data_IF_646130536355
#
_entry.id   IF_646130536355
#
_cell.length_a   1.000
_cell.length_b   1.000
_cell.length_c   1.000
_cell.angle_alpha   90.00
_cell.angle_beta   90.00
_cell.angle_gamma   90.00
#
_symmetry.space_group_name_H-M   'P 1'
#
loop_
_entity.id
_entity.type
_entity.pdbx_description
1 polymer ?
#
# COMPACT_ATOMS: atom_id res chain seq x y z
N UNK A 1 9.73 3.88 15.42
CA UNK A 1 8.44 3.22 16.15
C UNK A 1 8.64 1.88 15.86
N UNK A 2 8.39 0.72 17.05
CA UNK A 2 8.41 -0.50 16.82
C UNK A 2 7.27 -1.09 18.16
N UNK A 3 7.13 -2.28 17.69
CA UNK A 3 6.14 -3.42 18.47
C UNK A 3 5.03 -3.01 18.71
N UNK A 4 4.57 -2.16 18.31
CA UNK A 4 2.93 -1.67 18.78
C UNK A 4 1.65 -2.39 17.54
N UNK A 5 0.40 -2.21 18.13
CA UNK A 5 -0.80 -2.63 17.64
C UNK A 5 -1.58 -1.62 17.82
N UNK A 6 -1.45 -0.59 16.77
CA UNK A 6 -2.36 0.60 15.91
C UNK A 6 -3.88 -0.52 15.53
N UNK A 7 -4.85 0.16 15.92
CA UNK A 7 -5.90 -0.27 15.83
C UNK A 7 -7.06 0.66 16.26
N UNK A 8 -8.13 0.20 14.81
CA UNK A 8 -9.25 1.22 15.09
C UNK A 8 -9.26 2.53 15.14
N UNK A 9 -8.81 3.02 14.47
CA UNK A 9 -8.96 4.86 14.04
C UNK A 9 -9.67 4.49 13.00
N UNK A 10 -11.00 4.82 12.92
CA UNK A 10 -12.16 4.98 12.09
C UNK A 10 -12.65 6.17 12.07
N UNK A 11 -13.42 6.44 10.84
CA UNK A 11 -14.15 7.69 10.70
C UNK A 11 -13.32 8.63 9.42
N UNK A 12 -14.07 9.51 8.83
CA UNK A 12 -13.79 9.85 7.93
C UNK A 12 -11.93 10.43 7.79
N UNK A 13 -11.36 10.83 8.54
CA UNK A 13 -9.85 11.17 8.49
C UNK A 13 -9.41 10.15 9.75
N UNK A 14 -9.33 9.11 9.95
CA UNK A 14 -9.23 7.87 11.04
C UNK A 14 -7.92 7.39 10.11
N UNK A 15 -6.61 8.22 11.12
CA UNK A 15 -5.49 7.49 10.78
C UNK A 15 -4.40 6.24 12.08
N UNK A 16 -3.93 5.69 11.68
CA UNK A 16 -3.67 5.06 12.66
C UNK A 16 -2.09 5.66 12.62
N UNK A 17 -1.17 5.83 11.51
CA UNK A 17 0.10 6.35 11.88
C UNK A 17 -0.10 7.71 11.14
N UNK A 18 0.05 8.69 11.53
CA UNK A 18 1.02 9.94 10.20
C UNK A 18 2.03 10.75 10.03
N UNK A 19 2.44 10.69 9.15
CA UNK A 19 3.87 11.09 8.79
C UNK A 19 3.79 12.65 8.38
N UNK A 20 4.00 13.27 8.52
CA UNK A 20 4.35 15.24 8.29
C UNK A 20 4.90 15.52 8.20
N UNK A 21 5.66 16.10 7.58
CA UNK A 21 6.99 16.64 7.22
C UNK A 21 7.74 16.48 8.51
N UNK A 22 8.14 14.58 7.97
CA UNK A 22 9.04 14.03 8.97
C UNK A 22 10.01 13.07 8.27
N UNK A 23 11.48 13.05 8.76
CA UNK A 23 12.34 12.73 8.42
C UNK A 23 13.03 11.56 9.24
N UNK A 24 13.75 10.68 8.75
CA UNK A 24 14.42 9.51 9.12
C UNK A 24 13.98 8.22 10.65
N UNK A 25 12.97 8.23 9.93
CA UNK A 25 12.22 7.76 10.66
C UNK A 25 12.02 5.90 10.42
N UNK A 26 12.20 5.19 11.54
CA UNK A 26 12.01 3.30 11.92
C UNK A 26 10.44 3.33 12.14
N UNK A 27 10.11 2.29 10.96
CA UNK A 27 8.44 1.65 11.68
C UNK A 27 8.68 0.34 11.98
N UNK A 28 9.30 -0.32 12.57
CA UNK A 28 9.40 -1.99 12.65
C UNK A 28 8.42 -2.40 13.52
N UNK A 29 8.36 -3.98 12.80
CA UNK A 29 7.13 -4.90 13.51
C UNK A 29 6.11 -4.07 13.97
N UNK A 30 5.42 -3.48 13.79
CA UNK A 30 3.82 -3.00 13.98
C UNK A 30 2.66 -3.74 13.31
N UNK A 31 1.80 -3.32 14.25
CA UNK A 31 0.59 -3.92 13.26
C UNK A 31 -0.39 -3.01 13.85
N UNK A 32 -0.40 -2.81 11.78
CA UNK A 32 -1.59 -1.32 12.27
C UNK A 32 -2.89 -1.86 11.26
N UNK A 33 -4.02 -2.15 12.06
CA UNK A 33 -5.14 -3.13 11.98
C UNK A 33 -6.41 -2.38 11.56
N UNK A 34 -7.25 -2.30 11.14
CA UNK A 34 -9.08 -1.85 11.43
C UNK A 34 -9.01 -0.54 11.56
N UNK A 35 -8.20 0.66 10.36
CA UNK A 35 -8.04 1.79 10.46
C UNK A 35 -8.72 1.83 9.11
N UNK A 36 -9.30 3.36 9.26
CA UNK A 36 -10.09 3.71 8.11
C UNK A 36 -8.61 4.05 6.73
N UNK A 37 -7.25 4.62 7.57
CA UNK A 37 -5.87 4.42 6.56
C UNK A 37 -5.31 4.57 7.96
N UNK A 38 -4.41 3.20 7.12
CA UNK A 38 -3.32 2.54 8.00
C UNK A 38 -2.35 3.90 7.99
N UNK A 39 -1.33 4.22 7.78
CA UNK A 39 -0.33 5.23 7.48
C UNK A 39 -0.62 6.18 6.72
N UNK A 40 -0.86 7.69 6.93
CA UNK A 40 -0.54 8.70 6.04
C UNK A 40 0.97 9.34 6.26
N UNK A 41 1.30 9.56 5.03
CA UNK A 41 2.25 10.13 4.51
C UNK A 41 2.25 11.31 3.77
N UNK A 42 2.46 12.85 4.51
CA UNK A 42 2.24 13.95 3.66
C UNK A 42 3.64 14.90 3.87
N UNK A 43 4.69 14.91 2.52
CA UNK A 43 5.40 15.51 2.49
C UNK A 43 6.82 14.95 3.35
N UNK A 44 6.67 13.83 3.45
CA UNK A 44 7.44 12.70 4.33
C UNK A 44 8.32 11.87 3.67
N UNK A 45 9.26 11.47 3.38
CA UNK A 45 10.30 12.30 4.24
C UNK A 45 10.86 13.75 3.39
N UNK A 46 10.94 14.37 4.48
CA UNK A 46 10.71 16.23 3.99
C UNK A 46 12.23 16.75 4.00
N UNK A 47 13.52 16.09 5.06
CA UNK A 47 14.73 16.62 4.88
C UNK A 47 15.28 16.01 3.36
N UNK A 48 15.88 16.79 2.54
CA UNK A 48 16.98 16.03 1.55
C UNK A 48 18.10 14.83 2.05
N UNK A 49 17.66 13.67 1.26
CA UNK A 49 19.04 12.65 1.60
C UNK A 49 18.26 11.65 2.70
N UNK A 50 17.06 12.26 3.01
CA UNK A 50 16.55 11.18 4.56
C UNK A 50 15.92 10.19 3.95
N UNK A 51 15.29 8.96 4.89
CA UNK A 51 14.58 8.48 4.47
C UNK A 51 13.63 7.31 5.63
N UNK A 52 12.26 7.51 5.00
CA UNK A 52 11.41 6.98 6.11
C UNK A 52 11.57 5.17 5.57
N UNK A 53 11.87 4.08 6.83
CA UNK A 53 11.76 3.11 6.87
C UNK A 53 10.97 1.98 7.25
N UNK A 54 9.98 1.17 6.21
CA UNK A 54 8.88 0.45 7.06
C UNK A 54 9.22 -1.02 6.89
N UNK A 55 9.52 -1.57 8.00
CA UNK A 55 10.08 -2.96 7.59
C UNK A 55 9.03 -3.85 8.29
N UNK A 56 9.00 -4.75 8.59
CA UNK A 56 8.33 -6.44 8.91
C UNK A 56 6.72 -5.84 9.75
N UNK A 57 6.36 -4.30 8.91
CA UNK A 57 5.03 -4.35 9.43
C UNK A 57 3.99 -5.23 8.91
N UNK A 58 2.71 -5.06 9.95
CA UNK A 58 1.28 -5.75 9.06
C UNK A 58 0.75 -4.85 9.14
N UNK A 59 -0.37 -4.51 7.68
CA UNK A 59 -1.25 -3.66 7.59
C UNK A 59 -2.24 -4.33 7.42
N UNK A 60 -3.18 -4.80 8.27
CA UNK A 60 -4.25 -5.51 7.74
C UNK A 60 -5.38 -5.02 7.84
N UNK A 61 -6.99 -5.52 7.31
CA UNK A 61 -8.14 -4.90 6.70
C UNK A 61 -8.22 -3.51 7.41
N UNK A 62 -7.55 -2.54 6.83
CA UNK A 62 -7.79 -1.02 6.73
C UNK A 62 -8.54 -0.98 5.57
N UNK A 63 -8.98 0.75 4.90
CA UNK A 63 -9.48 0.82 4.08
C UNK A 63 -8.77 1.21 3.46
N UNK A 64 -7.50 1.94 3.71
CA UNK A 64 -5.90 2.17 3.06
C UNK A 64 -4.89 1.82 3.92
N UNK A 65 -4.15 0.90 3.41
CA UNK A 65 -2.44 0.35 4.24
C UNK A 65 -1.72 1.53 4.57
N UNK A 66 -1.41 2.38 3.12
CA UNK A 66 -0.48 3.46 3.10
C UNK A 66 -1.10 3.97 2.15
N UNK A 67 -1.18 5.29 2.43
CA UNK A 67 -1.65 6.48 1.56
C UNK A 67 -0.29 7.43 1.84
N UNK A 68 0.41 7.83 0.54
CA UNK A 68 1.49 8.76 0.14
C UNK A 68 0.73 10.32 -0.60
N UNK A 69 0.78 11.32 0.17
CA UNK A 69 -0.07 12.79 -0.26
C UNK A 69 0.81 13.72 -0.63
N UNK A 70 2.07 13.63 -0.85
CA UNK A 70 3.29 14.16 -1.45
C UNK A 70 3.53 13.29 -2.66
N UNK A 71 4.16 13.94 -3.87
CA UNK A 71 4.92 13.51 -4.70
C UNK A 71 6.35 13.76 -4.53
N UNK A 72 6.38 13.59 -3.27
CA UNK A 72 8.22 12.53 -2.23
C UNK A 72 8.03 11.65 -2.21
N UNK A 73 9.10 11.16 -2.56
CA UNK A 73 10.00 9.82 -2.56
C UNK A 73 10.12 9.36 -1.25
N UNK A 74 11.22 8.83 -1.56
CA UNK A 74 12.04 8.20 -0.41
C UNK A 74 11.67 7.20 0.96
N UNK A 75 10.36 6.97 0.34
CA UNK A 75 10.59 5.67 1.51
C UNK A 75 10.52 4.37 1.10
N UNK A 76 10.99 3.35 2.01
CA UNK A 76 11.60 2.05 2.32
C UNK A 76 11.13 1.17 2.25
N UNK A 77 10.09 0.47 1.84
CA UNK A 77 9.20 -0.73 2.67
C UNK A 77 9.63 -2.06 1.99
N UNK A 78 10.05 -2.78 3.00
CA UNK A 78 10.74 -4.38 3.04
C UNK A 78 9.96 -4.98 3.92
N UNK A 79 9.93 -6.20 3.55
CA UNK A 79 9.09 -7.61 4.29
C UNK A 79 7.68 -6.89 5.03
N UNK A 80 7.28 -6.13 4.52
CA UNK A 80 5.98 -6.08 5.17
C UNK A 80 4.56 -7.31 5.03
N UNK A 81 3.74 -6.66 5.60
CA UNK A 81 2.53 -8.04 4.98
C UNK A 81 1.22 -6.96 4.42
N UNK A 82 0.75 -7.01 3.43
CA UNK A 82 -0.28 -6.45 3.05
C UNK A 82 -1.51 -7.41 2.96
N UNK A 83 -2.87 -7.43 3.67
CA UNK A 83 -3.36 -8.79 3.79
C UNK A 83 -5.00 -8.23 4.16
N UNK A 84 -5.94 -8.28 3.24
CA UNK A 84 -7.38 -7.57 3.87
C UNK A 84 -7.54 -6.30 3.80
N UNK A 85 -6.98 -5.28 2.97
CA UNK A 85 -7.07 -4.23 3.13
C UNK A 85 -7.96 -3.71 1.73
N UNK A 86 -9.11 -2.67 1.66
CA UNK A 86 -9.42 -2.44 0.55
C UNK A 86 -8.59 -1.87 -0.40
N UNK A 87 -8.03 -1.42 -0.61
CA UNK A 87 -6.32 -0.67 -1.07
C UNK A 87 -5.00 -0.75 -0.53
N UNK A 88 -4.37 -1.45 -0.84
CA UNK A 88 -3.01 -1.40 -0.08
C UNK A 88 -2.55 -0.43 -0.13
N UNK A 89 -2.16 0.84 -1.62
CA UNK A 89 -1.62 1.80 -0.99
C UNK A 89 -2.09 2.32 -2.23
N UNK A 90 -2.20 4.18 -1.86
CA UNK A 90 -2.60 4.82 -2.71
C UNK A 90 -1.68 6.09 -2.95
N UNK A 91 -0.83 6.69 -3.57
CA UNK A 91 -0.27 7.55 -4.52
C UNK A 91 -1.12 8.81 -4.67
N UNK A 92 -0.88 9.85 -4.23
CA UNK A 92 -1.86 10.90 -4.90
C UNK A 92 -0.06 11.55 -5.82
N UNK A 93 -0.33 12.43 -6.87
CA UNK A 93 0.49 12.90 -7.78
C UNK A 93 1.42 11.59 -9.24
N UNK A 94 1.45 12.31 -9.98
CA UNK A 94 2.02 11.33 -11.06
C UNK A 94 3.41 10.97 -10.92
N UNK A 95 3.38 9.74 -11.62
CA UNK A 95 5.04 9.38 -11.95
C UNK A 95 5.83 9.36 -10.40
N UNK A 96 5.09 8.80 -9.33
CA UNK A 96 5.87 8.69 -8.11
C UNK A 96 5.83 7.12 -7.26
N UNK A 97 5.29 6.23 -8.38
CA UNK A 97 5.68 5.18 -8.11
C UNK A 97 7.37 4.36 -7.64
N UNK A 98 8.01 4.97 -8.68
CA UNK A 98 9.17 5.01 -8.71
C UNK A 98 9.77 5.50 -7.60
N UNK A 99 9.37 6.15 -6.95
CA UNK A 99 10.22 7.23 -6.21
C UNK A 99 10.40 6.40 -4.50
N UNK A 100 9.45 5.92 -4.69
CA UNK A 100 9.51 4.55 -3.33
C UNK A 100 10.17 3.13 -3.56
N UNK A 101 11.21 2.71 -2.24
CA UNK A 101 11.26 1.27 -2.66
C UNK A 101 11.07 0.56 -1.50
N UNK A 102 10.36 -0.56 -2.90
CA UNK A 102 9.90 -1.99 -2.06
C UNK A 102 10.43 -3.22 -2.68
N UNK A 103 10.33 -3.91 -1.75
CA UNK A 103 11.14 -5.37 -1.84
C UNK A 103 11.16 -6.42 -0.90
N UNK A 104 10.09 -7.45 -1.02
CA UNK A 104 10.46 -8.43 -0.37
C UNK A 104 9.00 -8.30 0.71
N UNK A 105 8.03 -7.49 0.14
CA UNK A 105 6.90 -7.26 0.42
C UNK A 105 5.91 -8.65 0.29
N UNK A 106 5.07 -9.13 1.14
CA UNK A 106 3.57 -9.94 0.80
C UNK A 106 2.67 -8.79 0.47
N UNK A 107 1.63 -9.86 -0.24
CA UNK A 107 0.42 -9.15 -1.15
C UNK A 107 -0.05 -10.42 -1.19
N UNK A 108 -1.65 -10.23 -0.20
CA UNK A 108 -2.59 -11.24 -0.36
C UNK A 108 -3.00 -11.43 -1.54
N UNK A 109 -3.01 -11.06 -2.81
CA UNK A 109 -4.03 -10.81 -3.76
C UNK A 109 -2.76 -11.09 -4.81
N UNK A 110 -1.55 -11.22 -4.62
CA UNK A 110 -0.07 -11.13 -5.22
C UNK A 110 -0.59 -12.87 -5.76
N UNK A 111 -0.30 -13.10 -7.12
CA UNK A 111 -1.02 -14.43 -8.11
C UNK A 111 0.31 -14.52 -9.32
N UNK A 112 1.34 -14.70 -8.89
CA UNK A 112 2.71 -14.64 -9.44
C UNK A 112 3.08 -16.54 -9.31
N UNK A 113 4.11 -16.38 -9.53
CA UNK A 113 4.58 -18.00 -9.51
C UNK A 113 6.31 -17.84 -8.42
N UNK A 114 6.53 -19.11 -8.12
CA UNK A 114 7.71 -19.64 -7.41
C UNK A 114 7.93 -20.86 -8.10
N UNK A 115 8.88 -20.54 -8.99
CA UNK A 115 9.37 -22.05 -9.80
C UNK A 115 10.28 -22.23 -8.94
N UNK A 116 11.26 -21.96 -8.21
CA UNK A 116 12.54 -22.50 -7.58
C UNK A 116 12.52 -22.74 -6.29
N UNK A 117 10.89 -22.20 -5.80
CA UNK A 117 10.78 -22.54 -4.44
C UNK A 117 11.34 -21.69 -3.46
N UNK A 118 12.30 -20.89 -3.15
CA UNK A 118 12.73 -19.65 -3.14
C UNK A 118 12.03 -18.72 -1.67
N UNK A 119 10.80 -19.18 -2.27
CA UNK A 119 9.76 -17.98 -1.22
C UNK A 119 10.13 -16.70 -2.23
N UNK A 120 10.15 -16.28 -2.75
CA UNK A 120 10.27 -15.10 -3.44
C UNK A 120 9.60 -15.11 -5.01
N UNK A 121 8.66 -14.24 -5.35
CA UNK A 121 7.63 -14.17 -6.50
C UNK A 121 8.49 -14.22 -7.94
N UNK A 122 8.96 -15.04 -8.92
CA UNK A 122 9.36 -14.74 -10.34
C UNK A 122 8.90 -13.64 -10.85
N UNK A 123 7.84 -13.13 -10.68
CA UNK A 123 7.14 -11.78 -11.16
C UNK A 123 7.32 -10.87 -10.33
N UNK A 124 7.53 -9.91 -10.50
CA UNK A 124 7.20 -8.20 -9.77
C UNK A 124 5.18 -8.42 -9.08
N UNK A 125 4.84 -8.09 -8.40
CA UNK A 125 3.63 -7.34 -7.92
C UNK A 125 3.96 -6.17 -8.43
N UNK A 126 2.66 -5.36 -9.05
CA UNK A 126 2.54 -4.08 -9.75
C UNK A 126 0.93 -4.10 -9.06
N UNK A 127 1.00 -2.59 -9.12
CA UNK A 127 -0.16 -2.07 -8.31
C UNK A 127 -0.77 -1.40 -9.65
N UNK A 128 -1.80 -1.14 -10.01
CA UNK A 128 -2.13 -0.39 -10.81
C UNK A 128 -3.96 0.60 -10.54
N UNK A 129 -3.61 1.63 -10.92
CA UNK A 129 -5.05 2.54 -10.51
C UNK A 129 -5.43 2.39 -11.75
N UNK A 130 -6.82 2.00 -11.67
CA UNK A 130 -7.27 2.38 -12.68
C UNK A 130 -8.61 3.34 -12.46
N UNK A 131 -9.58 3.02 -11.62
CA UNK A 131 -10.43 3.93 -11.70
C UNK A 131 -10.31 4.45 -9.99
N UNK A 132 -9.86 4.41 -9.31
CA UNK A 132 -9.58 4.26 -7.77
C UNK A 132 -9.22 5.99 -7.65
N UNK A 133 -9.03 6.54 -8.30
CA UNK A 133 -9.24 8.21 -8.65
C UNK A 133 -10.08 8.83 -8.11
N UNK A 134 -11.56 8.25 -9.11
CA UNK A 134 -12.58 8.48 -8.33
C UNK A 134 -13.15 8.28 -6.53
N UNK A 135 -12.57 6.79 -6.32
CA UNK A 135 -13.04 6.47 -4.84
C UNK A 135 -12.09 7.53 -3.72
N UNK A 136 -11.05 7.98 -4.31
CA UNK A 136 -10.23 9.12 -3.59
C UNK A 136 -10.78 10.20 -3.04
N UNK A 137 -11.34 11.02 -4.71
CA UNK A 137 -11.90 12.38 -4.47
C UNK A 137 -13.58 11.69 -4.22
N UNK A 138 -14.17 10.79 -3.46
CA UNK A 138 -15.33 10.59 -3.43
C UNK A 138 -15.52 9.54 -2.74
N UNK A 139 -15.33 10.14 -0.98
CA UNK A 139 -14.85 9.29 0.29
C UNK A 139 -16.54 8.18 0.12
N UNK A 140 -17.41 8.94 0.07
CA UNK A 140 -18.80 8.16 0.37
C UNK A 140 -19.13 7.03 -0.94
N UNK A 141 -17.93 6.78 -1.85
CA UNK A 141 -18.55 6.20 -2.75
C UNK A 141 -17.46 5.08 -2.78
N UNK A 142 -16.88 4.83 -1.69
CA UNK A 142 -16.34 4.00 -1.36
C UNK A 142 -17.28 2.67 -0.93
N UNK A 143 -18.01 2.83 -0.51
CA UNK A 143 -19.13 2.14 -0.26
C UNK A 143 -20.09 0.79 -1.32
N UNK A 144 -19.85 1.70 -2.38
CA UNK A 144 -19.98 0.77 -3.41
C UNK A 144 -18.62 -0.10 -4.57
N UNK A 145 -17.65 0.02 -3.72
CA UNK A 145 -16.16 -1.02 -4.14
C UNK A 145 -16.72 -2.46 -4.38
N UNK A 146 -17.15 -3.11 -3.32
CA UNK A 146 -17.90 -4.29 -3.34
C UNK A 146 -19.14 -4.94 -4.03
N UNK A 147 -19.61 -3.45 -4.93
CA UNK A 147 -20.56 -3.89 -6.03
C UNK A 147 -20.37 -4.67 -7.04
N UNK A 148 -21.06 -5.94 -7.36
CA UNK A 148 -21.08 -6.39 -8.60
C UNK A 148 -20.81 -5.58 -10.31
N UNK A 149 -21.71 -4.29 -10.33
CA UNK A 149 -21.71 -2.81 -11.31
C UNK A 149 -20.27 -2.89 -11.42
N UNK A 150 -19.41 -2.32 -10.32
CA UNK A 150 -18.24 -2.12 -10.18
C UNK A 150 -17.02 -2.74 -10.25
N UNK A 151 -17.12 -4.11 -9.66
CA UNK A 151 -16.48 -5.05 -10.49
C UNK A 151 -16.12 -5.38 -11.72
N UNK A 152 -17.44 -5.21 -12.50
CA UNK A 152 -17.64 -5.50 -13.65
C UNK A 152 -16.90 -4.00 -14.84
N UNK A 153 -17.14 -3.11 -14.17
CA UNK A 153 -16.40 -2.11 -14.22
C UNK A 153 -14.93 -1.95 -14.37
N UNK A 154 -14.47 -2.76 -13.78
CA UNK A 154 -13.16 -2.41 -13.45
C UNK A 154 -12.38 -3.67 -14.43
N UNK A 155 -12.75 -5.10 -14.39
CA UNK A 155 -12.61 -5.80 -15.14
C UNK A 155 -12.81 -5.31 -16.72
N UNK A 156 -13.99 -4.86 -16.91
CA UNK A 156 -14.12 -4.00 -18.55
C UNK A 156 -12.39 -3.09 -19.00
N UNK A 157 -12.43 -2.00 -17.65
CA UNK A 157 -11.82 -1.19 -17.97
C UNK A 157 -9.59 -1.76 -18.28
N UNK A 158 -9.78 -3.29 -17.47
CA UNK A 158 -8.57 -3.75 -17.51
C UNK A 158 -8.42 -4.47 -18.77
N UNK A 159 -9.76 -5.09 -19.33
CA UNK A 159 -10.09 -5.44 -20.88
C UNK A 159 -9.42 -4.22 -22.09
N UNK A 160 -10.03 -3.27 -21.36
CA UNK A 160 -9.88 -1.74 -22.86
C UNK A 160 -10.17 -0.90 -22.09
N UNK A 161 -8.78 -0.29 -21.46
CA UNK A 161 -8.64 0.67 -20.95
C UNK A 161 -8.85 1.85 -21.55
N UNK A 162 -10.01 2.79 -20.73
CA UNK A 162 -9.98 4.19 -21.51
C UNK A 162 -9.29 5.16 -21.40
N UNK A 163 -7.97 4.58 -19.92
CA UNK A 163 -6.72 6.03 -19.89
C UNK A 163 -6.00 4.93 -19.52
N UNK A 164 -4.58 5.48 -19.41
CA UNK A 164 -3.17 4.47 -18.98
C UNK A 164 -4.18 4.58 -17.60
N UNK A 165 -3.68 3.03 -17.22
CA UNK A 165 -3.71 3.43 -15.69
C UNK A 165 -2.41 3.65 -15.03
N UNK A 166 -2.47 4.25 -13.68
CA UNK A 166 -1.06 4.85 -13.21
C UNK A 166 -0.22 3.75 -12.65
N UNK A 167 0.42 3.53 -12.32
CA UNK A 167 1.11 2.41 -11.58
C UNK A 167 1.39 3.11 -10.19
N UNK A 168 1.01 2.41 -9.16
CA UNK A 168 0.95 2.79 -8.07
C UNK A 168 2.33 2.59 -7.12
N UNK A 169 2.81 1.11 -7.31
CA UNK A 169 4.10 0.97 -6.37
C UNK A 169 4.26 -0.58 -7.25
N UNK A 170 5.90 -0.88 -7.28
CA UNK A 170 6.22 -2.24 -8.04
C UNK A 170 7.28 -2.54 -7.18
N UNK A 171 6.93 -3.94 -6.44
CA UNK A 171 7.77 -4.50 -5.82
C UNK A 171 8.17 -5.69 -6.27
N UNK A 172 9.44 -5.56 -7.08
CA UNK A 172 10.68 -6.75 -8.06
C UNK A 172 10.73 -7.89 -7.78
N UNK A 173 10.38 -7.92 -6.19
CA UNK A 173 10.95 -9.22 -5.47
C UNK A 173 9.59 -9.73 -4.26
N UNK A 174 8.80 -9.71 -4.68
CA UNK A 174 7.58 -10.51 -3.63
C UNK A 174 7.51 -11.34 -2.79
N UNK A 175 7.13 -11.30 -1.98
CA UNK A 175 6.76 -12.75 -1.01
C UNK A 175 5.94 -13.60 -1.66
N UNK A 176 6.04 -14.80 -2.19
CA UNK A 176 5.31 -15.68 -2.34
C UNK A 176 4.23 -16.27 -1.39
N UNK A 177 4.64 -17.05 -0.60
CA UNK A 177 4.23 -16.97 0.70
C UNK A 177 3.98 -16.44 1.94
N UNK A 178 3.03 -15.87 3.25
CA UNK A 178 2.64 -14.90 3.73
C UNK A 178 4.01 -15.54 4.54
N UNK A 179 4.90 -14.49 5.10
CA UNK A 179 5.60 -15.02 6.56
C UNK A 179 5.01 -15.18 7.48
N UNK A 180 5.73 -16.58 8.62
CA UNK A 180 5.65 -16.77 9.93
C UNK A 180 5.91 -15.45 10.56
N UNK A 181 4.75 -14.67 11.26
CA UNK A 181 5.40 -14.26 12.33
C UNK A 181 5.83 -14.15 13.93
N UNK A 182 7.49 -15.06 13.93
CA UNK A 182 7.77 -15.25 15.19
C UNK A 182 7.61 -14.05 15.58
N UNK A 183 7.09 -14.11 16.94
CA UNK A 183 6.93 -13.27 18.18
C UNK A 183 8.05 -12.55 18.65
#
# INVERSE_FOLDING_TARGET
>A
LRNNIISHATGATGMGLGFKESSDSDVENNEVIYCAIGVGSDLSPFEPDTTIRFKNNRFAFNGIAIRFTSELGGNILTNNIFEGNLTDVVQMGRGVADKNQWHGNYFADYQGFDRNADGVGDTPYELYSYADQIWIETPTAQFFKTSPVLELLDFLERLAPFSSPEMQLRDPAPRFAKPDRTA
#
